data_IF_596447531527
#
_entry.id   IF_596447531527
#
_cell.length_a   1.000
_cell.length_b   1.000
_cell.length_c   1.000
_cell.angle_alpha   90.00
_cell.angle_beta   90.00
_cell.angle_gamma   90.00
#
_symmetry.space_group_name_H-M   'P 1'
#
loop_
_entity.id
_entity.type
_entity.pdbx_description
1 polymer ?
#
# COMPACT_ATOMS: atom_id res chain seq x y z
N UNK A 1 17.19 24.83 -11.93
CA UNK A 1 15.96 24.82 -11.42
C UNK A 1 15.42 23.96 -10.51
N UNK A 2 14.91 24.22 -9.60
CA UNK A 2 13.96 23.41 -8.71
C UNK A 2 12.83 23.17 -9.07
N UNK A 3 11.91 21.90 -8.73
CA UNK A 3 10.43 22.11 -9.18
C UNK A 3 10.04 21.19 -7.92
N UNK A 4 8.88 22.24 -7.51
CA UNK A 4 8.34 21.33 -5.91
C UNK A 4 6.55 20.70 -6.40
N UNK A 5 6.57 19.35 -6.58
CA UNK A 5 5.49 18.42 -6.87
C UNK A 5 4.58 18.92 -5.68
N UNK A 6 3.18 19.22 -5.56
CA UNK A 6 2.63 18.41 -4.47
C UNK A 6 2.27 17.00 -4.31
N UNK A 7 3.06 16.54 -3.11
CA UNK A 7 2.24 14.70 -2.77
C UNK A 7 1.58 14.52 -2.41
N UNK A 8 0.21 14.13 -3.14
CA UNK A 8 -0.56 13.43 -2.22
C UNK A 8 -0.79 12.58 -1.80
N UNK A 9 0.28 11.67 -1.97
CA UNK A 9 0.63 9.99 -2.28
C UNK A 9 1.80 9.96 -0.87
N UNK A 10 1.32 9.02 -0.36
CA UNK A 10 2.42 8.05 1.19
C UNK A 10 2.75 6.88 0.78
N UNK A 11 3.31 6.46 0.53
CA UNK A 11 4.03 5.19 0.57
C UNK A 11 4.32 4.27 1.62
N UNK A 12 4.13 3.60 2.25
CA UNK A 12 3.46 2.83 3.31
C UNK A 12 4.66 1.39 2.93
N UNK A 13 5.79 1.22 3.72
CA UNK A 13 6.95 -0.08 3.42
C UNK A 13 5.87 -1.23 4.30
N UNK A 14 5.94 -2.66 3.48
CA UNK A 14 5.21 -3.21 4.20
C UNK A 14 6.11 -4.50 4.41
N UNK A 15 6.12 -4.90 5.63
CA UNK A 15 7.18 -5.97 5.87
C UNK A 15 7.11 -6.99 5.41
N UNK A 16 7.50 -7.72 4.61
CA UNK A 16 7.35 -9.08 4.00
C UNK A 16 6.72 -10.50 5.24
N UNK A 17 7.57 -10.08 5.73
CA UNK A 17 7.39 -11.03 7.51
C UNK A 17 5.51 -10.98 7.54
N UNK A 18 4.88 -9.89 7.79
CA UNK A 18 3.59 -9.83 7.94
C UNK A 18 2.62 -10.12 6.84
N UNK A 19 3.03 -10.41 5.65
CA UNK A 19 1.95 -10.23 4.99
C UNK A 19 1.96 -12.03 4.43
N UNK A 20 3.10 -13.16 4.84
CA UNK A 20 3.30 -14.19 4.67
C UNK A 20 1.63 -15.16 5.30
N UNK A 21 1.12 -14.57 6.29
CA UNK A 21 -0.11 -14.77 6.61
C UNK A 21 -1.42 -14.38 6.45
N UNK A 22 -1.17 -13.11 5.20
CA UNK A 22 -2.09 -12.39 4.91
C UNK A 22 -3.19 -13.46 3.48
N UNK A 23 -4.45 -13.65 3.78
CA UNK A 23 -5.24 -14.36 2.78
C UNK A 23 -5.69 -13.55 1.38
N UNK A 24 -6.13 -14.27 0.30
CA UNK A 24 -7.15 -13.28 -0.64
C UNK A 24 -8.13 -12.96 -0.19
N UNK A 25 -9.09 -11.75 0.15
CA UNK A 25 -10.08 -11.04 0.54
C UNK A 25 -9.28 -10.86 2.22
N UNK A 26 -8.20 -11.06 3.01
CA UNK A 26 -8.47 -9.93 3.93
C UNK A 26 -8.04 -8.65 3.17
N UNK A 27 -8.10 -7.55 4.78
CA UNK A 27 -8.25 -6.32 4.66
C UNK A 27 -6.78 -6.01 5.50
N UNK A 28 -5.80 -5.18 4.63
CA UNK A 28 -4.40 -4.02 5.08
C UNK A 28 -5.34 -2.98 5.53
N UNK A 29 -5.18 -2.84 6.99
CA UNK A 29 -5.58 -0.87 7.67
C UNK A 29 -4.21 -0.52 8.07
N UNK A 30 -4.36 0.79 7.53
CA UNK A 30 -2.90 1.49 8.32
C UNK A 30 -3.45 2.41 9.55
N UNK A 31 -2.57 1.80 10.17
CA UNK A 31 -3.00 2.76 11.85
C UNK A 31 -2.39 3.89 11.30
N UNK A 32 -3.77 4.77 11.82
CA UNK A 32 -3.25 6.62 12.20
C UNK A 32 -4.00 6.75 10.78
N UNK A 33 -4.32 6.05 9.70
CA UNK A 33 -5.02 6.81 8.62
C UNK A 33 -6.14 6.34 8.22
N UNK A 34 -7.21 6.79 9.15
CA UNK A 34 -8.47 6.44 8.61
C UNK A 34 -9.20 6.30 7.73
N UNK A 35 -9.88 5.48 7.31
CA UNK A 35 -10.16 4.87 5.56
C UNK A 35 -8.78 4.25 4.83
N UNK A 36 -7.90 4.25 4.72
CA UNK A 36 -6.63 3.71 4.61
C UNK A 36 -6.94 2.10 4.83
N UNK A 37 -7.87 1.41 3.98
CA UNK A 37 -7.68 0.01 4.02
C UNK A 37 -7.58 -0.45 2.52
N UNK A 38 -7.04 -1.47 2.12
CA UNK A 38 -7.06 -2.31 0.95
C UNK A 38 -7.10 -3.67 1.20
N UNK A 39 -8.04 -4.29 0.38
CA UNK A 39 -8.59 -5.92 0.31
C UNK A 39 -7.38 -6.76 -0.51
N UNK A 40 -6.65 -7.28 0.02
CA UNK A 40 -5.51 -8.00 -0.20
C UNK A 40 -6.32 -8.86 -1.55
N UNK A 41 -5.50 -8.96 -2.53
CA UNK A 41 -6.52 -9.46 -3.96
C UNK A 41 -5.51 -10.95 -4.14
N UNK A 42 -5.79 -11.73 -5.18
CA UNK A 42 -5.37 -12.62 -5.80
C UNK A 42 -4.51 -12.66 -6.72
N UNK A 43 -4.39 -10.97 -7.03
CA UNK A 43 -3.26 -10.43 -7.86
C UNK A 43 -2.22 -9.34 -7.28
N UNK A 44 -2.66 -9.11 -5.77
CA UNK A 44 -1.00 -8.47 -5.12
C UNK A 44 -0.36 -9.87 -4.44
N UNK A 45 -1.00 -11.10 -4.09
CA UNK A 45 -0.30 -12.20 -3.92
C UNK A 45 0.86 -12.92 -5.03
N UNK A 46 0.17 -12.96 -5.75
CA UNK A 46 0.41 -13.36 -7.17
C UNK A 46 1.98 -12.25 -7.62
N UNK A 47 1.76 -10.68 -7.52
CA UNK A 47 2.33 -9.54 -7.37
C UNK A 47 3.66 -10.22 -6.24
N UNK A 48 3.55 -10.18 -5.56
CA UNK A 48 4.67 -10.62 -3.92
C UNK A 48 5.35 -11.55 -4.50
N UNK A 49 4.81 -13.09 -4.81
CA UNK A 49 5.58 -13.96 -4.82
C UNK A 49 6.48 -13.94 -6.38
N UNK A 50 5.82 -13.49 -7.08
CA UNK A 50 6.83 -12.97 -8.52
C UNK A 50 7.92 -12.00 -8.40
N UNK A 51 7.93 -11.35 -7.37
CA UNK A 51 9.05 -10.15 -7.00
C UNK A 51 10.09 -10.15 -5.45
N UNK A 52 10.26 -11.75 -5.15
CA UNK A 52 10.41 -11.81 -3.98
C UNK A 52 11.58 -10.84 -3.04
N UNK A 53 12.23 -10.26 -3.79
CA UNK A 53 13.81 -9.76 -3.27
C UNK A 53 13.09 -8.09 -3.59
N UNK A 54 12.50 -8.01 -4.42
CA UNK A 54 12.00 -6.28 -3.92
C UNK A 54 11.15 -5.40 -3.17
N UNK A 55 11.15 -4.52 -2.64
CA UNK A 55 10.79 -3.53 -1.54
C UNK A 55 8.73 -3.51 -1.87
N UNK A 56 8.25 -3.57 -0.66
CA UNK A 56 6.70 -3.86 -1.45
C UNK A 56 6.14 -2.27 -0.55
N UNK A 57 5.39 -1.73 -0.73
CA UNK A 57 4.29 -0.83 -0.86
C UNK A 57 3.13 -0.64 -0.88
N UNK A 58 2.52 -0.08 0.03
CA UNK A 58 0.90 0.36 -0.12
C UNK A 58 1.00 1.79 -0.45
N UNK A 59 0.42 1.83 -1.27
CA UNK A 59 0.11 3.33 -1.77
C UNK A 59 -1.13 3.80 -0.91
N UNK A 60 -0.83 5.15 -0.26
CA UNK A 60 -2.16 5.40 -0.31
C UNK A 60 -2.41 7.16 -0.25
N UNK A 61 -3.49 7.58 -0.87
CA UNK A 61 -3.78 8.52 -1.06
C UNK A 61 -4.61 9.23 -0.43
N UNK A 62 -4.42 11.09 0.17
CA UNK A 62 -5.05 11.80 0.59
C UNK A 62 -6.20 12.28 -0.24
N UNK A 63 -7.47 12.21 -0.37
CA UNK A 63 -8.69 12.00 -0.99
C UNK A 63 -9.70 13.75 -0.42
N UNK A 64 -9.32 13.90 0.72
CA UNK A 64 -9.70 15.08 1.45
C UNK A 64 -9.46 15.64 3.03
N UNK A 65 -9.87 16.25 3.74
CA UNK A 65 -9.56 16.55 5.39
C UNK A 65 -9.93 15.47 5.96
N UNK A 66 -8.61 14.71 6.24
CA UNK A 66 -8.28 13.52 7.23
C UNK A 66 -8.74 12.30 6.42
N UNK A 67 -8.94 12.50 5.18
CA UNK A 67 -9.52 11.07 4.18
C UNK A 67 -8.47 10.62 3.54
N UNK A 68 -8.42 9.23 3.69
CA UNK A 68 -7.23 8.43 2.90
C UNK A 68 -7.85 7.01 2.44
N UNK A 69 -7.38 7.23 1.31
CA UNK A 69 -7.70 5.80 0.43
C UNK A 69 -6.64 4.94 0.02
N UNK A 70 -6.65 3.73 0.21
CA UNK A 70 -5.40 2.84 -0.43
C UNK A 70 -5.78 2.73 -2.06
N UNK A 71 -4.78 2.78 -2.69
CA UNK A 71 -4.56 3.15 -4.09
C UNK A 71 -4.44 1.61 -4.73
N UNK A 72 -3.35 1.14 -4.06
CA UNK A 72 -2.94 -0.52 -4.40
C UNK A 72 -1.26 -0.97 -3.85
N UNK A 73 -0.89 -1.98 -4.23
CA UNK A 73 0.82 -2.73 -4.01
C UNK A 73 1.31 -2.43 -5.04
N UNK A 74 2.35 -1.53 -4.88
CA UNK A 74 3.56 -0.98 -5.92
C UNK A 74 5.20 -1.80 -5.59
N UNK A 75 5.71 -2.17 -5.96
CA UNK A 75 7.08 -2.24 -5.77
C UNK A 75 8.61 -0.79 -6.44
N UNK A 76 9.35 -1.21 -5.80
CA UNK A 76 10.24 -0.09 -6.11
C UNK A 76 11.47 -0.91 -6.36
#
# INVERSE_FOLDING_TARGET
MTYQIEGNTLLFAIDRRQIVDIAVNDTIQVKGFPGASHVWTGHDMEFVENNPDDEIFLEVERVGDNQYKAAGILLQ
#
